data_IF_280096856805
#
_entry.id   IF_280096856805
#
_cell.length_a   1.000
_cell.length_b   1.000
_cell.length_c   1.000
_cell.angle_alpha   90.00
_cell.angle_beta   90.00
_cell.angle_gamma   90.00
#
_symmetry.space_group_name_H-M   'P 1'
#
loop_
_entity.id
_entity.type
_entity.pdbx_description
1 polymer ?
#
# COMPACT_ATOMS: atom_id res chain seq x y z
N UNK A 1 -17.65 14.00 8.20
CA UNK A 1 -16.09 14.27 8.55
C UNK A 1 -15.49 14.39 6.61
N UNK A 2 -15.21 15.62 6.59
CA UNK A 2 -15.07 15.39 4.97
C UNK A 2 -13.80 13.98 4.85
N UNK A 3 -13.83 13.63 3.50
CA UNK A 3 -12.57 12.29 3.07
C UNK A 3 -11.47 13.13 2.79
N UNK A 4 -10.65 11.81 3.17
CA UNK A 4 -9.42 12.50 3.35
C UNK A 4 -8.63 12.69 1.74
N UNK A 5 -7.84 13.66 1.70
CA UNK A 5 -7.53 14.24 0.25
C UNK A 5 -6.65 12.94 -0.23
N UNK A 6 -5.95 12.05 -0.25
CA UNK A 6 -5.71 10.72 -0.79
C UNK A 6 -6.47 10.23 -1.48
N UNK A 7 -8.11 10.27 -1.43
CA UNK A 7 -8.62 10.00 -2.16
C UNK A 7 -9.48 10.76 -3.01
N UNK A 8 -8.84 11.86 -3.64
CA UNK A 8 -9.24 12.73 -4.67
C UNK A 8 -8.77 12.52 -5.93
N UNK A 9 -7.61 11.50 -6.12
CA UNK A 9 -7.16 10.99 -7.52
C UNK A 9 -8.37 10.22 -8.25
N UNK A 10 -7.48 9.91 -9.43
CA UNK A 10 -8.04 8.65 -10.14
C UNK A 10 -8.91 7.19 -9.43
N UNK A 11 -9.98 7.10 -10.11
CA UNK A 11 -10.74 5.84 -9.93
C UNK A 11 -11.14 4.87 -10.89
N UNK A 12 -11.00 4.03 -10.85
CA UNK A 12 -10.78 3.05 -9.57
C UNK A 12 -9.31 3.43 -9.06
N UNK A 13 -8.51 2.92 -8.27
CA UNK A 13 -7.52 3.29 -8.15
C UNK A 13 -6.18 2.39 -8.52
N UNK A 14 -5.28 2.62 -9.13
CA UNK A 14 -4.74 1.76 -10.13
C UNK A 14 -3.05 1.92 -9.53
N UNK A 15 -2.31 1.11 -8.51
CA UNK A 15 -1.30 1.04 -8.06
C UNK A 15 -0.27 0.22 -8.71
N UNK A 16 0.75 1.06 -8.98
CA UNK A 16 1.88 0.58 -9.48
C UNK A 16 3.01 -0.14 -8.02
N UNK A 17 2.97 -1.37 -7.85
CA UNK A 17 3.30 -2.23 -6.49
C UNK A 17 4.75 -1.99 -6.57
N UNK A 18 5.39 -1.45 -5.76
CA UNK A 18 6.91 -0.68 -5.91
C UNK A 18 7.35 -0.43 -7.29
N UNK A 19 6.45 0.26 -7.56
CA UNK A 19 6.66 1.06 -8.95
C UNK A 19 6.68 0.40 -10.29
N UNK A 20 7.15 0.25 -11.23
CA UNK A 20 6.89 0.09 -12.79
C UNK A 20 8.36 -0.31 -13.15
N UNK A 21 8.83 -2.02 -13.11
CA UNK A 21 9.91 -2.22 -12.73
C UNK A 21 9.59 -3.74 -13.81
N UNK A 22 9.31 -3.02 -14.30
CA UNK A 22 9.38 -4.02 -16.12
C UNK A 22 10.21 -3.17 -17.42
N UNK A 23 10.06 -4.29 -18.24
CA UNK A 23 11.23 -4.11 -19.15
C UNK A 23 12.45 -3.91 -18.92
N UNK A 24 13.19 -2.14 -19.47
CA UNK A 24 14.56 -1.89 -19.16
C UNK A 24 14.80 -1.92 -17.35
N UNK A 25 13.79 -2.19 -16.65
CA UNK A 25 13.75 -1.63 -15.30
C UNK A 25 13.64 -2.77 -14.05
N UNK A 26 13.39 -4.08 -15.47
CA UNK A 26 12.99 -5.41 -14.39
C UNK A 26 14.18 -5.36 -13.37
N UNK A 27 13.84 -5.97 -11.83
CA UNK A 27 14.60 -6.03 -11.08
C UNK A 27 14.28 -4.64 -10.07
N UNK A 28 14.01 -3.52 -10.78
CA UNK A 28 14.29 -2.52 -10.22
C UNK A 28 13.31 -1.82 -9.02
N UNK A 29 12.49 -3.05 -8.30
CA UNK A 29 11.56 -2.74 -7.85
C UNK A 29 11.77 -1.73 -6.75
N UNK A 30 11.22 -0.79 -5.91
CA UNK A 30 11.23 0.22 -5.15
C UNK A 30 12.55 1.17 -5.01
N UNK A 31 12.55 1.74 -6.38
CA UNK A 31 13.69 2.65 -7.03
C UNK A 31 12.72 3.69 -7.51
N UNK A 32 13.58 4.84 -7.81
CA UNK A 32 13.18 6.03 -8.10
C UNK A 32 13.29 6.08 -9.59
N UNK A 33 13.81 5.53 -10.55
CA UNK A 33 13.33 5.18 -12.28
C UNK A 33 12.66 4.30 -12.28
N UNK A 34 11.62 3.53 -10.99
CA UNK A 34 10.46 2.86 -11.22
C UNK A 34 9.31 3.63 -10.68
N UNK A 35 9.56 4.33 -9.97
CA UNK A 35 8.33 5.29 -9.84
C UNK A 35 8.24 6.27 -10.44
N UNK A 36 8.98 7.22 -11.24
CA UNK A 36 8.92 8.16 -12.43
C UNK A 36 8.83 7.09 -13.37
N UNK A 37 8.89 6.39 -13.94
CA UNK A 37 8.30 5.60 -14.99
C UNK A 37 6.84 5.20 -14.88
N UNK A 38 6.34 4.50 -13.84
CA UNK A 38 5.03 4.40 -13.18
C UNK A 38 4.26 5.84 -13.56
N UNK A 39 4.51 6.84 -12.90
CA UNK A 39 4.13 7.87 -13.43
C UNK A 39 4.26 8.76 -14.38
N UNK A 40 5.26 8.73 -15.59
CA UNK A 40 5.52 8.66 -16.74
C UNK A 40 4.34 7.66 -17.53
N UNK A 41 3.71 6.92 -17.01
CA UNK A 41 2.77 5.50 -17.50
C UNK A 41 1.49 6.45 -17.74
N UNK A 42 1.55 7.13 -16.27
CA UNK A 42 -0.40 7.69 -15.86
C UNK A 42 -0.28 7.44 -15.13
N UNK A 43 0.30 6.24 -14.23
CA UNK A 43 -0.09 6.41 -12.13
C UNK A 43 -0.56 7.30 -12.01
N UNK A 44 -1.54 7.38 -11.15
CA UNK A 44 -1.66 8.54 -10.17
C UNK A 44 -1.42 7.91 -8.29
N UNK A 45 -1.18 6.49 -8.36
CA UNK A 45 -1.33 5.90 -6.94
C UNK A 45 0.40 4.65 -7.27
N UNK A 46 0.94 5.05 -6.53
CA UNK A 46 2.07 3.87 -6.10
C UNK A 46 2.01 3.53 -4.68
N UNK A 47 2.79 2.02 -4.73
CA UNK A 47 2.92 1.30 -3.65
C UNK A 47 4.70 1.68 -3.45
N UNK A 48 4.68 1.31 -1.70
CA UNK A 48 6.44 1.18 -1.36
C UNK A 48 6.63 0.72 0.18
N UNK A 49 7.62 0.24 -0.18
CA UNK A 49 8.36 -0.64 1.28
C UNK A 49 8.80 0.57 1.94
N UNK A 50 9.10 0.83 3.35
CA UNK A 50 10.16 1.61 3.80
C UNK A 50 10.80 0.47 5.12
N UNK A 51 12.20 0.88 5.09
CA UNK A 51 12.58 0.64 6.58
C UNK A 51 13.84 1.17 6.82
N UNK A 52 14.22 1.49 8.49
CA UNK A 52 14.78 2.06 9.06
C UNK A 52 16.38 1.75 8.82
N UNK A 53 17.60 2.49 8.05
CA UNK A 53 18.93 2.39 8.45
C UNK A 53 19.54 2.45 10.35
N UNK A 54 20.79 1.85 10.48
CA UNK A 54 21.12 1.61 11.65
C UNK A 54 21.24 3.22 12.42
N UNK A 55 21.29 4.57 11.55
CA UNK A 55 21.53 5.49 11.61
C UNK A 55 20.02 6.22 11.39
N UNK A 56 19.12 5.76 11.49
CA UNK A 56 17.86 6.36 11.61
C UNK A 56 17.14 6.70 10.42
N UNK A 57 17.34 7.04 8.99
CA UNK A 57 17.13 7.56 7.86
C UNK A 57 16.55 6.48 7.21
N UNK A 58 15.27 6.52 6.76
CA UNK A 58 13.88 5.97 6.16
C UNK A 58 14.65 5.90 4.18
N UNK A 59 14.83 4.41 4.19
CA UNK A 59 15.07 3.82 2.89
C UNK A 59 14.10 2.54 2.74
N UNK A 60 13.75 3.36 1.31
CA UNK A 60 12.74 2.51 0.48
C UNK A 60 13.43 1.32 0.15
N UNK A 61 13.08 0.25 0.68
CA UNK A 61 13.04 -1.22 0.07
C UNK A 61 12.03 -2.40 1.01
N UNK A 62 12.03 -3.60 0.10
CA UNK A 62 10.80 -4.32 0.84
C UNK A 62 11.53 -5.22 1.89
N UNK A 63 12.96 -6.06 1.52
CA UNK A 63 13.61 -6.87 2.21
C UNK A 63 14.10 -6.42 3.47
N UNK A 64 14.29 -7.46 4.70
CA UNK A 64 15.44 -6.51 5.79
C UNK A 64 16.65 -6.45 5.25
N UNK A 65 17.29 -7.02 4.37
CA UNK A 65 18.22 -7.34 4.29
C UNK A 65 18.08 -6.83 2.08
N UNK A 66 19.95 -6.20 2.13
CA UNK A 66 20.18 -6.38 0.56
C UNK A 66 20.09 -7.17 -0.62
N UNK A 67 20.26 -8.48 0.38
CA UNK A 67 20.50 -9.78 -0.53
C UNK A 67 20.30 -9.86 -1.84
N UNK A 68 18.88 -9.59 -1.70
CA UNK A 68 17.89 -10.23 -2.83
C UNK A 68 18.05 -9.82 -3.97
N UNK A 69 17.88 -8.32 -4.01
CA UNK A 69 16.90 -6.92 -4.93
C UNK A 69 18.81 -6.26 -5.52
N UNK A 70 19.40 -6.62 -4.67
CA UNK A 70 20.89 -5.65 -5.06
C UNK A 70 22.27 -6.29 -5.12
N UNK A 71 23.36 -6.11 -5.58
CA UNK A 71 24.40 -5.92 -5.31
C UNK A 71 24.97 -5.79 -4.09
N UNK A 72 24.62 -5.53 -3.02
CA UNK A 72 25.05 -4.91 -1.70
C UNK A 72 25.07 -6.43 -1.06
N UNK A 73 25.04 -6.35 0.30
CA UNK A 73 24.89 -7.31 1.49
C UNK A 73 24.21 -6.60 2.60
N UNK A 74 24.05 -7.30 3.25
CA UNK A 74 23.64 -7.22 5.12
C UNK A 74 22.42 -6.66 5.34
N UNK A 75 21.67 -6.20 6.62
CA UNK A 75 20.47 -5.91 6.99
C UNK A 75 20.67 -4.54 7.31
N UNK A 76 19.52 -4.04 6.99
CA UNK A 76 19.44 -2.45 6.77
C UNK A 76 19.40 -2.08 8.32
N UNK A 77 18.91 -2.34 8.88
CA UNK A 77 19.05 -2.19 10.13
C UNK A 77 20.38 -2.18 10.76
N UNK A 78 21.34 -2.61 10.26
CA UNK A 78 22.68 -2.56 10.97
C UNK A 78 23.58 -1.55 10.35
N UNK A 79 23.10 -1.34 8.89
CA UNK A 79 24.16 -0.36 8.12
C UNK A 79 23.42 0.75 8.15
N UNK A 80 24.46 2.04 7.94
CA UNK A 80 24.42 3.64 7.90
C UNK A 80 23.59 3.62 6.30
N UNK A 81 22.95 4.31 6.60
CA UNK A 81 22.02 5.29 5.13
C UNK A 81 22.60 5.03 3.99
N UNK A 82 24.50 5.73 4.07
CA UNK A 82 25.47 6.23 3.17
C UNK A 82 25.92 4.93 2.28
N UNK A 83 26.03 3.56 3.56
CA UNK A 83 26.34 2.83 2.55
C UNK A 83 25.11 1.73 1.89
N UNK A 84 24.06 2.24 2.54
CA UNK A 84 22.92 1.13 1.68
C UNK A 84 22.62 1.85 0.00
N UNK A 85 22.78 3.12 0.36
CA UNK A 85 22.48 3.98 -0.57
C UNK A 85 23.75 3.63 -1.53
N UNK A 86 24.69 3.41 -1.59
CA UNK A 86 25.39 2.64 -2.63
C UNK A 86 25.18 1.34 -3.21
N UNK A 87 24.64 0.66 -2.85
CA UNK A 87 23.50 -0.82 -3.30
C UNK A 87 22.89 -0.36 -4.29
N UNK A 88 23.18 -1.16 -5.43
CA UNK A 88 22.36 -0.92 -6.83
C UNK A 88 21.27 -2.15 -7.33
N UNK A 89 19.48 -1.68 -6.94
CA UNK A 89 19.03 -2.35 -6.99
C UNK A 89 19.30 -2.50 -8.65
N UNK A 90 18.93 -4.53 -8.86
CA UNK A 90 19.00 -4.49 -10.18
C UNK A 90 20.07 -4.49 -10.66
N UNK A 91 21.02 -4.05 -10.10
CA UNK A 91 23.22 -3.67 -10.30
C UNK A 91 23.14 -2.53 -10.94
N UNK A 92 21.95 -1.66 -10.79
CA UNK A 92 21.56 -0.46 -11.51
C UNK A 92 21.51 0.80 -10.86
N UNK A 93 20.32 0.84 -9.74
CA UNK A 93 19.53 1.98 -9.40
C UNK A 93 20.05 1.76 -7.82
N UNK A 94 20.38 2.95 -7.05
CA UNK A 94 20.79 2.85 -5.64
C UNK A 94 19.05 3.08 -5.09
N UNK A 95 19.69 2.32 -3.82
CA UNK A 95 18.01 1.92 -2.52
C UNK A 95 17.96 3.24 -2.15
N UNK A 96 16.91 4.31 -2.75
CA UNK A 96 16.66 5.31 -2.41
C UNK A 96 16.02 6.06 -1.08
N UNK A 97 16.47 7.08 -0.52
CA UNK A 97 15.43 7.66 0.61
C UNK A 97 14.18 8.20 0.45
N UNK A 98 13.26 7.75 1.33
CA UNK A 98 12.29 8.36 1.39
C UNK A 98 11.83 9.84 1.12
N UNK A 99 12.25 10.52 2.02
CA UNK A 99 12.31 12.15 1.96
C UNK A 99 12.81 12.32 0.10
N UNK A 100 14.08 11.73 -0.53
CA UNK A 100 14.39 11.90 -1.81
C UNK A 100 13.04 11.63 -2.60
N UNK A 101 12.30 10.33 -2.78
CA UNK A 101 11.49 9.94 -3.11
C UNK A 101 10.12 10.89 -2.89
N UNK A 102 10.18 11.24 -1.87
CA UNK A 102 9.02 12.47 -1.96
C UNK A 102 9.21 13.59 -2.32
N UNK A 103 10.59 14.27 -2.61
CA UNK A 103 10.48 15.28 -3.02
C UNK A 103 10.30 15.52 -4.40
N UNK A 104 10.87 13.95 -5.19
CA UNK A 104 11.02 14.50 -7.03
C UNK A 104 9.78 13.83 -7.03
N UNK A 105 8.11 13.05 -6.66
CA UNK A 105 7.67 12.71 -7.02
C UNK A 105 6.53 13.78 -7.04
N UNK A 106 5.95 13.86 -8.47
CA UNK A 106 4.75 15.17 -8.41
C UNK A 106 3.65 15.20 -7.47
N UNK A 107 3.42 16.32 -6.38
CA UNK A 107 2.56 16.43 -5.80
C UNK A 107 1.13 16.20 -5.79
N UNK A 108 0.70 15.66 -7.11
CA UNK A 108 -0.61 14.97 -7.03
C UNK A 108 -0.12 13.34 -7.05
N UNK A 109 0.94 12.93 -7.32
CA UNK A 109 1.07 11.25 -7.15
C UNK A 109 0.69 11.33 -5.93
N UNK A 110 -0.05 10.01 -5.34
CA UNK A 110 -0.44 9.53 -4.29
C UNK A 110 0.20 8.26 -3.82
N UNK A 111 0.78 7.91 -2.51
CA UNK A 111 1.54 6.80 -1.98
C UNK A 111 1.21 6.07 -0.83
N UNK A 112 0.85 5.14 -1.37
CA UNK A 112 0.94 3.65 0.43
C UNK A 112 2.38 3.49 0.28
N UNK A 113 2.48 4.06 1.28
CA UNK A 113 3.77 3.52 2.32
C UNK A 113 3.75 1.97 3.32
N UNK A 114 4.26 1.17 2.94
CA UNK A 114 4.11 -0.07 3.94
C UNK A 114 5.47 -0.13 4.60
N UNK A 115 5.55 -0.02 6.41
CA UNK A 115 6.61 0.17 7.32
C UNK A 115 7.00 -1.03 7.75
N UNK A 116 7.91 -1.70 7.03
CA UNK A 116 8.50 -2.94 7.56
C UNK A 116 9.16 -3.45 8.89
N UNK A 117 9.67 -2.16 9.80
CA UNK A 117 10.00 -2.78 10.61
C UNK A 117 9.64 -1.32 11.86
N UNK A 118 9.52 -1.91 12.71
CA UNK A 118 9.70 -1.26 14.12
C UNK A 118 10.35 0.25 13.95
N UNK A 119 11.11 0.19 13.72
CA UNK A 119 12.35 1.00 14.00
C UNK A 119 11.99 2.58 13.02
N UNK A 120 11.45 1.49 11.66
CA UNK A 120 11.13 3.23 10.90
C UNK A 120 9.74 3.60 10.77
N UNK A 121 9.06 3.65 12.09
CA UNK A 121 7.57 4.11 12.16
C UNK A 121 7.87 5.49 12.44
N UNK A 122 8.51 5.88 13.47
CA UNK A 122 8.32 7.60 13.78
C UNK A 122 9.49 8.37 12.65
N UNK A 123 10.07 7.52 12.38
CA UNK A 123 11.22 8.38 10.97
C UNK A 123 10.81 8.81 9.90
N UNK A 124 9.44 7.76 9.70
CA UNK A 124 8.61 7.93 8.21
C UNK A 124 7.61 9.28 8.93
N UNK A 125 7.24 9.16 10.28
CA UNK A 125 6.00 10.46 10.27
C UNK A 125 7.52 11.52 10.36
N UNK A 126 8.21 11.71 10.36
CA UNK A 126 9.08 12.73 10.55
C UNK A 126 9.20 13.38 9.02
N UNK A 127 9.55 12.04 8.33
CA UNK A 127 9.52 12.97 6.76
C UNK A 127 8.44 13.07 6.16
N UNK A 128 7.05 12.36 6.46
CA UNK A 128 5.99 12.75 6.12
C UNK A 128 5.58 14.71 6.34
N UNK A 129 5.92 14.68 7.80
CA UNK A 129 5.76 15.86 8.48
C UNK A 129 6.58 17.14 7.74
N UNK A 130 8.00 16.92 7.32
CA UNK A 130 9.17 17.70 6.55
C UNK A 130 8.44 18.26 4.98
N UNK A 131 7.83 17.34 4.77
CA UNK A 131 7.68 17.04 2.85
C UNK A 131 6.33 17.87 2.89
N UNK A 132 5.79 18.04 3.95
CA UNK A 132 4.01 18.32 3.60
C UNK A 132 3.21 17.07 3.32
N UNK A 133 3.61 15.93 3.05
CA UNK A 133 2.92 14.63 2.21
C UNK A 133 1.87 14.61 3.24
N UNK A 134 1.46 14.55 4.10
CA UNK A 134 0.10 14.36 4.59
C UNK A 134 -1.01 13.87 3.83
N UNK A 135 -1.40 14.43 3.23
CA UNK A 135 -2.98 14.45 2.37
C UNK A 135 -2.48 13.89 1.38
N UNK A 136 -1.64 13.27 1.13
CA UNK A 136 -1.20 12.32 -0.19
C UNK A 136 -0.40 11.26 -0.28
N UNK A 137 -0.51 10.85 1.00
CA UNK A 137 -0.08 9.15 1.96
C UNK A 137 -0.82 8.78 2.40
N UNK A 138 -1.14 7.16 2.56
CA UNK A 138 -1.66 6.41 3.26
C UNK A 138 -0.41 5.39 4.03
N UNK A 139 -0.22 5.35 4.95
CA UNK A 139 0.70 4.85 6.02
C UNK A 139 0.01 3.24 6.14
N UNK A 140 0.74 1.69 5.75
CA UNK A 140 0.00 0.75 5.62
C UNK A 140 1.50 -0.48 6.21
N UNK A 141 1.17 -1.19 7.17
CA UNK A 141 1.68 -2.56 8.50
C UNK A 141 0.94 -3.21 8.39
N UNK A 142 1.53 -4.81 8.53
CA UNK A 142 0.82 -5.68 8.57
C UNK A 142 1.14 -5.67 10.48
N UNK A 143 1.77 -5.07 11.75
CA UNK A 143 1.33 -5.07 12.59
C UNK A 143 0.85 -4.21 13.06
N UNK A 144 -0.06 -4.31 13.69
CA UNK A 144 -1.20 -3.69 14.39
C UNK A 144 -0.56 -2.46 15.52
N UNK A 145 0.52 -2.95 15.63
CA UNK A 145 0.90 -2.63 17.13
C UNK A 145 2.17 -0.91 16.64
N UNK A 146 2.33 -0.67 15.12
CA UNK A 146 3.12 -0.21 14.43
C UNK A 146 2.11 0.56 14.16
N UNK A 147 1.07 0.76 13.66
CA UNK A 147 -0.09 1.02 12.80
C UNK A 147 -0.48 2.35 14.21
N UNK A 148 -0.71 1.39 15.58
CA UNK A 148 -1.03 2.40 16.60
C UNK A 148 -0.18 2.89 17.20
N UNK A 149 1.48 2.99 17.02
CA UNK A 149 1.99 3.65 17.34
C UNK A 149 2.30 4.92 16.26
N UNK A 150 2.01 5.16 15.10
CA UNK A 150 2.18 5.69 14.38
C UNK A 150 0.97 7.00 14.58
N UNK A 151 -0.68 6.34 14.37
CA UNK A 151 -1.80 6.87 15.17
C UNK A 151 -2.21 7.81 15.53
N UNK A 152 -1.11 7.45 16.66
CA UNK A 152 -1.07 7.87 18.42
C UNK A 152 -0.28 9.42 18.28
N UNK A 153 1.15 8.98 17.35
CA UNK A 153 1.86 10.48 16.97
C UNK A 153 1.44 10.83 16.18
N UNK A 154 0.83 10.57 15.31
CA UNK A 154 0.32 11.73 14.03
C UNK A 154 -1.08 12.18 14.22
N UNK A 155 -1.91 11.58 15.24
CA UNK A 155 -3.12 12.19 15.00
C UNK A 155 -4.05 12.10 13.96
N UNK A 156 -4.78 13.33 13.47
CA UNK A 156 -6.13 13.32 12.67
C UNK A 156 -5.06 13.41 11.59
N UNK A 157 -4.51 14.10 11.02
CA UNK A 157 -3.15 14.12 9.88
C UNK A 157 -3.32 12.83 9.00
N UNK A 158 -3.21 11.55 9.77
CA UNK A 158 -2.33 10.12 8.96
C UNK A 158 -3.88 8.93 8.72
N UNK A 159 -3.78 9.21 7.31
CA UNK A 159 -4.55 8.01 6.42
C UNK A 159 -3.44 6.85 7.02
N UNK A 160 -4.42 5.91 7.52
CA UNK A 160 -3.71 4.61 7.47
C UNK A 160 -4.61 3.30 6.89
N UNK A 161 -3.42 2.22 6.28
CA UNK A 161 -4.73 1.07 5.69
C UNK A 161 -5.05 0.62 7.35
N UNK A 162 -5.78 -1.00 7.38
CA UNK A 162 -5.83 -1.96 8.04
C UNK A 162 -4.87 -2.58 8.49
N UNK A 163 -3.98 -3.28 9.37
CA UNK A 163 -3.31 -4.29 9.53
C UNK A 163 -4.20 -5.22 9.80
N UNK A 164 -3.67 -6.69 10.23
CA UNK A 164 -4.16 -7.95 9.71
C UNK A 164 -5.20 -8.31 11.08
N UNK A 165 -4.99 -7.93 12.03
CA UNK A 165 -6.36 -8.11 12.98
C UNK A 165 -7.28 -7.16 12.72
N UNK A 166 -7.64 -5.79 12.15
CA UNK A 166 -8.54 -5.27 11.59
C UNK A 166 -9.01 -5.91 10.36
N UNK A 167 -8.38 -6.51 9.57
CA UNK A 167 -8.84 -7.12 8.02
C UNK A 167 -9.84 -8.49 9.03
N UNK A 168 -9.34 -9.09 9.46
CA UNK A 168 -9.75 -10.28 10.38
C UNK A 168 -11.26 -9.60 11.01
N UNK A 169 -11.38 -8.67 11.67
CA UNK A 169 -12.31 -7.99 11.99
C UNK A 169 -13.34 -7.86 11.03
N UNK A 170 -12.82 -7.13 9.86
CA UNK A 170 -13.86 -6.23 9.09
C UNK A 170 -14.25 -8.13 8.54
N UNK A 171 -13.74 -9.07 8.03
CA UNK A 171 -13.64 -10.07 7.28
C UNK A 171 -15.03 -11.19 8.46
N UNK A 172 -14.64 -11.12 9.26
CA UNK A 172 -15.31 -11.68 10.33
C UNK A 172 -17.08 -11.19 10.48
N UNK A 173 -17.10 -9.63 9.85
CA UNK A 173 -18.52 -8.94 10.38
C UNK A 173 -18.96 -9.60 9.25
N UNK A 174 -18.09 -9.60 7.76
CA UNK A 174 -18.54 -9.80 6.89
C UNK A 174 -19.19 -10.88 6.64
N UNK A 175 -18.72 -11.98 6.98
CA UNK A 175 -19.20 -13.77 7.25
C UNK A 175 -20.79 -13.45 8.15
N UNK A 176 -20.57 -12.89 9.71
CA UNK A 176 -21.83 -12.69 10.22
C UNK A 176 -22.82 -11.96 10.08
N UNK A 177 -22.31 -11.11 8.56
CA UNK A 177 -23.54 -9.76 8.45
C UNK A 177 -23.98 -10.78 7.05
N UNK A 178 -23.68 -11.91 6.25
CA UNK A 178 -24.37 -12.31 5.53
C UNK A 178 -25.19 -13.98 6.32
N UNK A 179 -25.12 -14.37 7.46
CA UNK A 179 -26.13 -14.96 8.17
C UNK A 179 -27.48 -14.57 7.96
N UNK A 180 -28.58 -15.82 8.25
CA UNK A 180 -29.65 -15.01 7.85
C UNK A 180 -30.63 -14.84 8.69
N UNK A 181 -31.41 -13.75 8.95
CA UNK A 181 -32.58 -12.85 9.65
C UNK A 181 -32.05 -12.63 10.60
N UNK A 182 -31.74 -12.89 12.09
CA UNK A 182 -31.46 -12.32 13.09
C UNK A 182 -29.83 -12.45 13.77
N UNK A 183 -29.70 -13.48 13.35
CA UNK A 183 -27.95 -14.09 13.19
C UNK A 183 -27.29 -12.84 12.55
N UNK A 184 -27.71 -12.30 11.69
CA UNK A 184 -26.65 -11.19 11.00
C UNK A 184 -26.27 -9.91 12.11
N UNK A 185 -27.11 -9.94 13.00
CA UNK A 185 -26.72 -8.81 14.26
C UNK A 185 -25.43 -9.16 15.05
N UNK A 186 -25.09 -10.65 14.78
CA UNK A 186 -23.50 -11.06 15.42
C UNK A 186 -22.61 -10.20 14.72
N UNK A 187 -22.77 -9.91 13.82
CA UNK A 187 -21.30 -8.51 12.89
C UNK A 187 -21.48 -7.58 13.20
N UNK A 188 -22.61 -6.81 14.59
CA UNK A 188 -22.45 -5.52 15.56
C UNK A 188 -21.38 -5.87 16.84
N UNK A 189 -21.44 -7.23 17.22
CA UNK A 189 -20.83 -7.80 18.45
C UNK A 189 -19.36 -7.30 18.85
N UNK A 190 -19.32 -6.75 19.84
CA UNK A 190 -17.58 -5.78 20.43
C UNK A 190 -17.10 -6.91 20.17
N UNK A 191 -16.92 -8.27 20.35
CA UNK A 191 -16.41 -10.26 20.36
C UNK A 191 -15.55 -9.49 19.23
N UNK A 192 -15.61 -9.40 17.97
CA UNK A 192 -14.71 -9.22 16.71
C UNK A 192 -13.79 -8.19 17.58
N UNK A 193 -12.61 -8.52 16.68
CA UNK A 193 -11.50 -7.31 16.71
C UNK A 193 -12.40 -6.07 16.31
N UNK A 194 -11.47 -4.99 16.36
CA UNK A 194 -11.87 -3.51 16.01
C UNK A 194 -11.66 -3.45 14.34
N UNK A 195 -12.27 -2.51 14.01
CA UNK A 195 -12.00 -2.07 12.34
C UNK A 195 -11.49 -1.32 12.16
N UNK A 196 -9.92 -0.91 12.07
CA UNK A 196 -9.03 0.62 12.55
C UNK A 196 -8.29 1.17 10.95
N UNK A 197 -8.69 2.11 10.46
CA UNK A 197 -7.80 2.49 9.45
C UNK A 197 -8.92 3.09 7.96
N UNK A 198 -8.69 3.70 7.21
CA UNK A 198 -9.44 4.65 6.47
C UNK A 198 -10.03 3.74 5.26
N UNK A 199 -8.80 2.91 4.86
CA UNK A 199 -8.31 2.29 3.71
C UNK A 199 -8.24 0.70 4.20
N UNK A 200 -8.80 -0.26 3.42
CA UNK A 200 -8.91 -1.85 3.69
C UNK A 200 -7.45 -2.54 2.23
N UNK A 201 -6.48 -2.50 2.69
CA UNK A 201 -5.69 -2.85 1.59
C UNK A 201 -5.61 -4.74 1.68
N UNK A 202 -6.07 -5.17 1.14
CA UNK A 202 -6.72 -6.61 1.35
C UNK A 202 -6.12 -7.96 0.34
N UNK A 203 -5.26 -9.07 0.58
CA UNK A 203 -5.00 -10.15 -0.67
C UNK A 203 -5.77 -10.57 -0.68
N UNK A 204 -6.29 -10.88 -2.25
CA UNK A 204 -7.94 -11.47 -2.67
C UNK A 204 -8.15 -12.72 -1.91
N UNK A 205 -6.60 -13.58 -1.29
CA UNK A 205 -7.03 -15.15 -0.89
C UNK A 205 -5.70 -15.20 0.56
N UNK A 206 -6.25 -15.54 0.92
CA UNK A 206 -5.02 -16.16 1.94
C UNK A 206 -5.21 -17.70 2.11
N UNK A 207 -4.16 -18.40 1.53
CA UNK A 207 -4.11 -19.70 1.28
C UNK A 207 -5.47 -19.88 0.39
N UNK A 208 -6.57 -21.00 1.10
CA UNK A 208 -7.54 -21.75 0.43
C UNK A 208 -8.82 -20.64 0.62
N UNK A 209 -8.76 -19.57 2.35
CA UNK A 209 -9.97 -18.66 1.97
C UNK A 209 -9.71 -17.57 1.28
N UNK A 210 -10.83 -17.61 0.81
CA UNK A 210 -11.13 -15.79 0.34
C UNK A 210 -11.44 -14.94 1.33
N UNK A 211 -10.78 -13.84 0.97
CA UNK A 211 -10.64 -12.63 1.77
C UNK A 211 -11.52 -11.73 1.01
N UNK A 212 -11.83 -11.38 0.18
CA UNK A 212 -12.43 -10.13 -0.32
C UNK A 212 -13.35 -10.90 -1.50
N UNK A 213 -14.83 -10.88 -1.15
CA UNK A 213 -15.59 -11.21 -1.90
C UNK A 213 -16.87 -9.72 -1.66
N UNK A 214 -18.27 -10.28 -2.16
CA UNK A 214 -18.97 -8.85 -2.46
C UNK A 214 -19.81 -8.78 -1.00
N UNK A 215 -19.48 -9.94 0.40
CA UNK A 215 -20.17 -9.44 1.37
C UNK A 215 -19.14 -8.58 2.29
N UNK A 216 -17.63 -8.80 2.17
CA UNK A 216 -16.86 -8.09 2.59
C UNK A 216 -16.69 -6.26 1.83
N UNK A 217 -16.92 -6.31 0.95
CA UNK A 217 -16.86 -5.52 -0.12
C UNK A 217 -18.69 -4.26 0.61
N UNK A 218 -19.57 -5.12 1.01
CA UNK A 218 -21.11 -4.27 1.27
C UNK A 218 -20.49 -3.79 2.71
N UNK A 219 -19.98 -4.43 3.34
CA UNK A 219 -19.45 -4.05 4.90
C UNK A 219 -18.60 -3.22 5.26
N UNK A 220 -17.48 -2.98 4.23
CA UNK A 220 -16.84 -2.17 3.68
C UNK A 220 -17.72 -0.43 3.33
N UNK A 221 -17.62 -0.77 2.34
CA UNK A 221 -18.75 0.21 1.94
C UNK A 221 -19.67 0.86 2.94
N UNK A 222 -20.63 0.00 3.71
CA UNK A 222 -21.33 0.58 4.77
C UNK A 222 -20.70 1.30 5.50
N UNK A 223 -19.74 1.52 6.08
CA UNK A 223 -18.36 1.57 6.57
C UNK A 223 -17.56 3.22 6.18
N UNK A 224 -17.99 3.52 5.04
CA UNK A 224 -17.21 4.43 3.99
C UNK A 224 -16.08 4.10 3.88
N UNK A 225 -15.62 2.77 3.66
CA UNK A 225 -13.93 2.49 3.43
C UNK A 225 -13.64 1.51 1.80
N UNK A 226 -12.67 2.34 1.15
CA UNK A 226 -12.60 1.36 0.27
C UNK A 226 -11.59 0.48 0.25
N UNK A 227 -12.01 -0.43 -0.51
CA UNK A 227 -11.37 -1.72 -0.57
C UNK A 227 -10.21 -2.34 -1.38
N UNK A 228 -8.89 -2.31 -1.40
CA UNK A 228 -7.99 -2.38 -2.79
C UNK A 228 -7.54 -3.64 -2.41
N UNK A 229 -7.29 -4.66 -3.40
CA UNK A 229 -6.60 -5.69 -3.33
C UNK A 229 -5.09 -5.90 -4.21
N UNK A 230 -3.92 -6.23 -3.28
CA UNK A 230 -3.21 -6.74 -4.02
C UNK A 230 -2.36 -8.51 -3.53
N UNK A 231 -1.49 -8.79 -4.33
CA UNK A 231 -0.86 -8.09 -5.85
C UNK A 231 -1.98 -8.80 -6.61
N UNK A 232 -2.37 -8.28 -7.28
CA UNK A 232 -3.54 -8.94 -8.40
C UNK A 232 -2.80 -7.94 -10.25
N UNK A 233 -2.13 -9.54 -10.68
CA UNK A 233 -1.52 -9.28 -12.30
C UNK A 233 -2.02 -10.03 -13.15
N UNK A 234 -2.70 -10.78 -13.14
CA UNK A 234 -3.74 -11.73 -14.10
C UNK A 234 -5.05 -10.07 -14.67
N UNK A 235 -5.13 -10.37 -15.92
CA UNK A 235 -5.95 -9.50 -16.57
C UNK A 235 -7.33 -9.88 -16.29
N UNK A 236 -7.70 -11.31 -15.97
CA UNK A 236 -8.71 -11.84 -15.84
C UNK A 236 -9.41 -11.59 -14.58
N UNK A 237 -8.43 -12.00 -13.82
CA UNK A 237 -9.00 -11.43 -11.91
C UNK A 237 -8.79 -10.17 -11.91
N UNK A 238 -8.35 -8.99 -12.52
CA UNK A 238 -8.63 -7.96 -12.33
C UNK A 238 -9.58 -7.51 -12.92
N UNK A 239 -10.30 -8.21 -14.11
CA UNK A 239 -11.58 -7.84 -14.73
C UNK A 239 -12.75 -8.21 -13.54
N UNK A 240 -12.40 -9.24 -13.09
CA UNK A 240 -13.58 -10.13 -11.83
C UNK A 240 -13.71 -9.30 -10.87
N UNK A 241 -12.68 -8.69 -10.37
CA UNK A 241 -12.82 -8.04 -9.26
C UNK A 241 -13.37 -6.20 -9.19
N UNK A 242 -12.89 -6.01 -10.19
CA UNK A 242 -13.19 -4.78 -10.65
C UNK A 242 -15.00 -4.81 -11.37
N UNK A 243 -15.49 -5.73 -11.47
CA UNK A 243 -16.95 -6.32 -11.98
C UNK A 243 -17.63 -6.42 -10.30
N UNK A 244 -16.89 -6.48 -9.38
CA UNK A 244 -17.61 -7.21 -7.90
C UNK A 244 -17.72 -5.82 -7.32
N UNK A 245 -16.49 -4.64 -7.83
CA UNK A 245 -16.40 -3.24 -6.75
C UNK A 245 -15.48 -3.58 -5.89
N UNK A 246 -14.44 -3.63 -6.52
CA UNK A 246 -13.50 -2.71 -5.82
C UNK A 246 -13.03 -1.68 -6.10
N UNK A 247 -12.19 -0.72 -5.14
CA UNK A 247 -12.10 0.48 -5.41
C UNK A 247 -10.80 0.69 -6.16
N UNK A 248 -9.63 -0.65 -6.12
CA UNK A 248 -8.46 -0.27 -6.31
C UNK A 248 -7.82 -2.08 -6.48
N UNK A 249 -6.79 -1.41 -7.34
CA UNK A 249 -5.85 -2.74 -7.19
C UNK A 249 -4.50 -2.26 -7.19
N UNK A 250 -3.74 -2.95 -7.17
CA UNK A 250 -2.02 -3.27 -6.28
C UNK A 250 -1.62 -4.18 -7.66
N UNK A 251 -0.60 -3.95 -8.25
CA UNK A 251 -0.31 -5.28 -9.28
C UNK A 251 1.33 -4.39 -9.56
N UNK A 252 2.26 -5.72 -9.78
CA UNK A 252 3.06 -5.89 -10.46
C UNK A 252 3.43 -6.39 -12.03
N UNK A 253 2.28 -5.91 -12.62
CA UNK A 253 1.92 -6.17 -13.64
C UNK A 253 1.20 -4.75 -14.26
N UNK A 254 1.69 -2.79 -13.83
CA UNK A 254 1.17 -1.98 -14.12
C UNK A 254 1.07 -2.28 -15.64
N UNK A 255 1.76 -2.64 -16.38
CA UNK A 255 1.19 -2.37 -17.83
C UNK A 255 0.03 -3.19 -18.35
N UNK A 256 -0.13 -4.64 -17.39
CA UNK A 256 -1.83 -5.04 -17.85
C UNK A 256 -2.76 -4.17 -17.03
N UNK A 257 -2.74 -4.19 -16.00
CA UNK A 257 -3.42 -3.02 -14.81
C UNK A 257 -3.81 -2.20 -15.56
N UNK A 258 -2.97 -1.34 -16.55
CA UNK A 258 -3.30 0.11 -17.33
C UNK A 258 -3.89 -0.18 -18.36
N UNK A 259 -3.73 -1.90 -19.32
CA UNK A 259 -4.64 -2.10 -20.54
C UNK A 259 -6.02 -2.08 -20.16
N UNK A 260 -5.79 -3.04 -18.71
CA UNK A 260 -7.30 -3.27 -18.22
C UNK A 260 -8.28 -2.12 -18.38
N UNK A 261 -7.48 -1.05 -17.61
CA UNK A 261 -8.71 -0.09 -17.07
C UNK A 261 -8.68 0.61 -18.49
N UNK A 262 -8.23 0.75 -19.52
CA UNK A 262 -8.01 1.48 -20.69
C UNK A 262 -8.98 0.67 -21.39
N UNK A 263 -9.13 -0.64 -21.39
CA UNK A 263 -10.34 -1.11 -22.04
C UNK A 263 -11.76 -1.24 -21.73
N UNK A 264 -11.99 -0.56 -20.65
CA UNK A 264 -13.02 -0.86 -19.70
C UNK A 264 -13.56 1.19 -19.85
N UNK A 265 -12.38 1.80 -20.63
CA UNK A 265 -12.69 3.41 -20.48
C UNK A 265 -12.73 3.98 -19.25
N UNK A 266 -12.10 3.25 -18.01
CA UNK A 266 -11.85 4.19 -16.80
C UNK A 266 -10.22 4.31 -16.50
N UNK A 267 -9.48 4.53 -17.26
CA UNK A 267 -8.00 4.79 -17.07
C UNK A 267 -8.17 6.30 -17.22
N UNK A 268 -7.47 7.06 -16.40
CA UNK A 268 -7.99 8.76 -16.42
C UNK A 268 -5.87 8.54 -16.36
N UNK A 269 -5.65 9.36 -17.40
CA UNK A 269 -4.05 9.61 -17.26
C UNK A 269 -4.07 11.29 -17.02
#
# INVERSE_FOLDING_TARGET
MTRHPYFDGPFPRAYAHRGWHLGDLTGCENTLAAFHRAVDEGFGYLEMDVHASADGVVMVHHDRSLDRTTDGAGLLAELPAAEIARARVGGREPVPRLDRVLAELPPTTRVTIEIKSAAAVLPTLEVLDRADAWHRVCVGSFDERWLRRARIAAGDKLLTSMAQLSAFGLRGRAWLGALPGPLSLLARMPVLPPVVGGLAQLPRRFGALTVVDAALLAIAHAADREVHVWTVDDADEMGELLDMGVDGLLSDRPDVLRDVLQDRGVWAA
#
